data_IF_273972936907
#
_entry.id   IF_273972936907
#
_cell.length_a   1.000
_cell.length_b   1.000
_cell.length_c   1.000
_cell.angle_alpha   90.00
_cell.angle_beta   90.00
_cell.angle_gamma   90.00
#
_symmetry.space_group_name_H-M   'P 1'
#
loop_
_entity.id
_entity.type
_entity.pdbx_description
1 polymer ?
#
# COMPACT_ATOMS: atom_id res chain seq x y z
N UNK A 1 -1.99 -28.02 8.52
CA UNK A 1 -2.35 -27.81 6.75
C UNK A 1 -2.18 -26.31 6.45
N UNK A 2 -2.56 -26.52 5.20
CA UNK A 2 -2.16 -24.88 4.18
C UNK A 2 -2.90 -23.60 4.72
N UNK A 3 -3.82 -24.19 5.33
CA UNK A 3 -4.56 -22.74 6.43
C UNK A 3 -3.30 -21.96 7.27
N UNK A 4 -2.58 -22.25 7.69
CA UNK A 4 -2.05 -22.29 8.93
C UNK A 4 -0.61 -21.04 7.98
N UNK A 5 -0.35 -21.50 6.75
CA UNK A 5 0.53 -20.27 6.28
C UNK A 5 0.04 -19.49 5.69
N UNK A 6 -1.36 -19.19 5.58
CA UNK A 6 -2.04 -17.36 5.06
C UNK A 6 -1.28 -16.94 5.94
N UNK A 7 -1.38 -17.00 7.16
CA UNK A 7 -1.02 -15.83 8.58
C UNK A 7 0.36 -16.57 8.63
N UNK A 8 1.04 -16.40 8.05
CA UNK A 8 2.21 -16.32 9.18
C UNK A 8 2.83 -15.05 8.56
N UNK A 9 3.63 -14.39 9.29
CA UNK A 9 3.70 -13.05 9.44
C UNK A 9 5.70 -13.02 9.83
N UNK A 10 6.41 -11.87 9.07
CA UNK A 10 7.90 -11.34 9.51
C UNK A 10 7.43 -9.85 9.96
N UNK A 11 8.22 -9.96 10.76
CA UNK A 11 8.39 -8.39 11.44
C UNK A 11 9.91 -7.65 11.17
N UNK A 12 10.02 -6.94 10.64
CA UNK A 12 11.16 -6.41 10.46
C UNK A 12 11.68 -4.67 10.67
N UNK A 13 12.96 -4.39 11.40
CA UNK A 13 13.11 -3.14 11.52
C UNK A 13 13.85 -2.50 10.55
N UNK A 14 13.29 -1.54 9.93
CA UNK A 14 13.47 -0.68 8.81
C UNK A 14 14.73 0.25 9.26
N UNK A 15 14.11 0.99 10.37
CA UNK A 15 14.79 2.40 11.18
C UNK A 15 14.85 2.23 12.74
N UNK A 16 15.44 3.06 13.39
CA UNK A 16 15.44 3.05 14.86
C UNK A 16 15.28 4.30 14.93
N UNK A 17 15.19 5.46 14.42
CA UNK A 17 14.63 6.81 14.64
C UNK A 17 14.20 7.33 13.26
N UNK A 18 12.60 7.79 12.82
CA UNK A 18 11.91 7.16 13.87
C UNK A 18 11.88 5.72 14.13
N UNK A 19 11.58 4.71 14.71
CA UNK A 19 11.06 3.47 14.46
C UNK A 19 10.28 3.17 13.33
N UNK A 20 10.22 2.46 12.78
CA UNK A 20 9.94 1.82 11.58
C UNK A 20 10.15 0.46 11.24
N UNK A 21 9.05 -0.24 11.53
CA UNK A 21 8.42 -1.52 11.37
C UNK A 21 7.86 -1.77 9.97
N UNK A 22 8.38 -3.03 9.35
CA UNK A 22 7.50 -3.64 8.47
C UNK A 22 7.46 -4.86 8.19
N UNK A 23 5.92 -5.20 8.35
CA UNK A 23 4.92 -6.51 8.66
C UNK A 23 4.73 -7.24 7.27
N UNK A 24 5.80 -8.37 6.66
CA UNK A 24 5.06 -8.98 6.07
C UNK A 24 4.45 -10.33 5.51
N UNK A 25 3.31 -10.09 5.06
CA UNK A 25 2.47 -11.52 5.40
C UNK A 25 2.72 -12.23 4.46
N UNK A 26 3.94 -13.52 4.21
CA UNK A 26 4.83 -14.00 3.91
C UNK A 26 3.85 -14.55 2.16
N UNK A 27 2.67 -15.50 2.87
CA UNK A 27 1.61 -16.34 1.72
C UNK A 27 1.36 -15.30 0.76
N UNK A 28 0.92 -13.98 1.12
CA UNK A 28 0.26 -13.06 0.31
C UNK A 28 0.94 -11.87 -0.46
N UNK A 29 2.05 -11.71 0.14
CA UNK A 29 3.09 -10.75 -0.24
C UNK A 29 2.83 -8.99 0.36
N UNK A 30 1.60 -9.09 1.17
CA UNK A 30 1.31 -8.00 1.84
C UNK A 30 2.21 -7.47 3.30
N UNK A 31 1.79 -6.26 2.95
CA UNK A 31 2.77 -5.48 3.62
C UNK A 31 2.62 -4.45 4.95
N UNK A 32 2.74 -4.10 5.61
CA UNK A 32 1.58 -3.15 6.19
C UNK A 32 3.06 -2.54 6.77
N UNK A 33 3.06 -1.55 7.54
CA UNK A 33 4.09 -0.14 8.05
C UNK A 33 3.34 0.47 9.37
N UNK A 34 4.51 0.36 10.60
CA UNK A 34 4.21 1.06 11.68
C UNK A 34 5.49 1.93 12.14
N UNK A 35 4.70 3.38 12.28
CA UNK A 35 6.10 4.37 12.62
C UNK A 35 5.76 4.41 14.11
N UNK A 36 6.71 4.93 14.40
CA UNK A 36 6.66 5.04 15.80
C UNK A 36 8.10 5.81 16.50
N UNK A 37 7.17 7.16 16.76
CA UNK A 37 7.88 8.21 17.15
C UNK A 37 7.13 8.97 18.34
N UNK A 38 8.56 9.49 19.49
CA UNK A 38 8.00 10.01 20.83
C UNK A 38 6.60 9.29 21.47
N UNK A 39 6.60 8.11 21.33
CA UNK A 39 5.30 7.28 21.92
C UNK A 39 3.50 7.24 21.19
N UNK A 40 4.48 8.24 20.33
CA UNK A 40 3.11 7.74 19.27
C UNK A 40 3.24 6.75 18.67
N UNK A 41 2.28 6.27 17.68
CA UNK A 41 2.59 5.44 16.29
C UNK A 41 1.74 5.96 15.35
N UNK A 42 1.53 5.50 13.82
CA UNK A 42 0.85 6.32 12.80
C UNK A 42 1.17 3.86 12.04
N UNK A 43 -0.13 3.63 11.58
CA UNK A 43 -0.39 2.70 11.01
C UNK A 43 -0.37 2.81 9.45
N UNK A 44 0.43 2.18 7.93
CA UNK A 44 0.15 2.24 6.85
C UNK A 44 0.02 0.75 6.38
N UNK A 45 -1.27 1.22 5.73
CA UNK A 45 -2.33 -0.76 4.55
C UNK A 45 -1.59 -1.72 5.55
N UNK A 46 -2.90 -1.68 6.60
CA UNK A 46 -3.11 -2.57 7.90
C UNK A 46 -3.38 -3.78 7.18
N UNK A 47 -3.22 -5.07 7.41
CA UNK A 47 -3.45 -6.42 7.06
C UNK A 47 -4.42 -6.43 8.26
N UNK A 48 -5.44 -7.51 7.93
CA UNK A 48 -6.94 -7.66 8.50
C UNK A 48 -6.43 -8.35 10.04
N UNK A 49 -5.85 -8.69 10.25
CA UNK A 49 -4.78 -9.61 11.50
C UNK A 49 -4.01 -8.91 12.78
N UNK A 50 -5.10 -8.21 13.41
CA UNK A 50 -4.80 -6.12 13.71
C UNK A 50 -4.30 -6.57 14.81
N UNK A 51 -3.96 -8.02 15.49
CA UNK A 51 -3.27 -8.18 16.86
C UNK A 51 -2.09 -7.86 17.05
N UNK A 52 -1.48 -8.06 16.32
CA UNK A 52 0.20 -8.36 16.30
C UNK A 52 0.63 -6.58 16.44
N UNK A 53 -0.39 -5.94 14.87
CA UNK A 53 0.06 -4.23 15.25
C UNK A 53 0.06 -3.91 16.36
N UNK A 54 -0.96 -3.94 17.10
CA UNK A 54 -1.78 -3.09 18.33
C UNK A 54 -0.26 -3.52 19.34
N UNK A 55 0.25 -4.52 19.56
CA UNK A 55 0.78 -5.51 20.26
C UNK A 55 2.07 -4.72 19.84
N UNK A 56 2.61 -4.88 19.29
CA UNK A 56 4.49 -4.14 18.45
C UNK A 56 3.79 -2.62 19.25
N UNK A 57 3.06 -2.23 18.85
CA UNK A 57 2.63 -0.70 19.50
C UNK A 57 2.99 -0.23 20.73
N UNK A 58 1.79 -1.25 21.29
CA UNK A 58 2.17 -1.50 22.82
C UNK A 58 3.59 -1.98 23.47
N UNK A 59 3.76 -2.83 22.92
CA UNK A 59 5.35 -3.26 23.31
C UNK A 59 6.31 -1.90 23.62
N UNK A 60 5.92 -1.19 22.62
CA UNK A 60 6.90 0.13 22.26
C UNK A 60 6.12 1.13 23.08
N UNK A 61 5.43 0.83 23.71
CA UNK A 61 4.33 2.02 24.44
C UNK A 61 4.29 3.42 24.13
N UNK A 62 3.97 2.94 22.54
CA UNK A 62 3.49 3.93 21.57
C UNK A 62 1.85 3.77 21.31
N UNK A 63 1.34 4.93 21.66
CA UNK A 63 -0.09 5.21 21.32
C UNK A 63 -0.75 5.12 19.76
N UNK A 64 -1.34 4.23 19.00
CA UNK A 64 -1.66 4.19 17.84
C UNK A 64 -2.54 5.60 17.63
N UNK A 65 -2.49 7.08 17.14
CA UNK A 65 -3.20 8.07 16.84
C UNK A 65 -3.84 8.04 15.30
N UNK A 66 -3.16 7.59 14.35
CA UNK A 66 -3.58 7.65 12.90
C UNK A 66 -3.61 6.37 12.24
N UNK A 67 -4.56 5.92 11.46
CA UNK A 67 -4.08 4.74 10.67
C UNK A 67 -4.54 5.02 9.19
N UNK A 68 -3.81 5.02 8.19
CA UNK A 68 -3.74 5.40 6.45
C UNK A 68 -4.09 4.10 5.82
N UNK A 69 -4.75 3.98 4.90
CA UNK A 69 -4.84 3.26 3.66
C UNK A 69 -4.05 4.04 2.64
N UNK A 70 -3.25 3.52 1.76
CA UNK A 70 -3.13 4.16 1.04
C UNK A 70 -3.64 4.07 -0.90
N UNK A 71 -4.84 3.62 -0.66
CA UNK A 71 -5.54 3.10 -1.41
C UNK A 71 -6.74 1.30 -0.90
N UNK A 72 -7.71 1.45 -1.88
CA UNK A 72 -8.73 0.61 -1.34
C UNK A 72 -8.47 -0.55 -1.84
N UNK A 73 -7.48 -1.51 -1.08
CA UNK A 73 -7.12 -2.86 -1.21
C UNK A 73 -8.18 -3.84 -2.05
N UNK A 74 -7.62 -4.24 -2.81
CA UNK A 74 -8.90 -5.17 -3.59
C UNK A 74 -8.32 -6.82 -3.59
N UNK A 75 -7.32 -6.90 -3.21
CA UNK A 75 -6.37 -8.19 -3.01
C UNK A 75 -6.44 -8.79 -1.52
N UNK A 76 -6.68 -8.30 -0.40
CA UNK A 76 -6.90 -8.44 0.69
C UNK A 76 -7.60 -7.33 1.61
N UNK A 77 -8.15 -8.34 3.34
CA UNK A 77 -8.81 -7.35 3.67
C UNK A 77 -8.14 -6.21 4.39
N UNK A 78 -8.48 -4.93 4.49
CA UNK A 78 -7.75 -3.97 5.46
C UNK A 78 -8.16 -4.25 6.92
N UNK A 79 -7.20 -4.21 7.54
CA UNK A 79 -7.55 -4.18 8.94
C UNK A 79 -7.50 -2.52 9.70
N UNK A 80 -7.51 -1.87 8.81
CA UNK A 80 -7.43 -0.26 9.37
C UNK A 80 -8.47 0.10 10.23
N UNK A 81 -9.77 -0.05 9.80
CA UNK A 81 -10.87 0.40 10.43
C UNK A 81 -11.29 -0.32 11.64
N UNK A 82 -10.78 -1.49 12.06
CA UNK A 82 -10.53 -2.64 13.15
C UNK A 82 -9.49 -1.85 14.16
N UNK A 83 -8.16 -1.27 13.97
CA UNK A 83 -6.72 -1.11 14.43
C UNK A 83 -7.60 0.62 15.34
N UNK A 84 -8.04 1.56 14.04
CA UNK A 84 -8.40 2.89 14.54
C UNK A 84 -9.60 2.67 15.66
N UNK A 85 -10.42 1.80 15.22
CA UNK A 85 -12.20 1.68 16.21
C UNK A 85 -11.29 1.11 17.67
N UNK A 86 -10.07 0.00 17.83
CA UNK A 86 -9.99 -0.84 19.00
C UNK A 86 -8.90 0.08 19.51
N UNK A 87 -7.93 1.39 19.17
CA UNK A 87 -6.84 2.12 19.62
C UNK A 87 -7.51 3.62 19.99
N UNK A 88 -9.26 3.39 18.92
CA UNK A 88 -9.55 5.44 19.01
C UNK A 88 -8.84 6.24 18.27
N UNK A 89 -7.98 5.78 17.52
CA UNK A 89 -7.19 6.41 16.48
C UNK A 89 -8.45 6.99 15.52
N UNK A 90 -7.92 7.51 14.41
CA UNK A 90 -8.31 8.46 12.97
C UNK A 90 -8.13 7.54 11.90
N UNK A 91 -9.29 6.97 10.82
CA UNK A 91 -9.07 6.08 9.91
C UNK A 91 -8.85 7.17 8.27
N UNK A 92 -8.21 7.00 7.75
CA UNK A 92 -7.62 7.92 6.50
C UNK A 92 -7.59 7.46 5.54
N UNK A 93 -8.13 7.59 3.97
CA UNK A 93 -8.08 7.22 3.06
C UNK A 93 -9.12 8.35 2.12
N UNK A 94 -8.14 8.19 0.74
CA UNK A 94 -8.49 9.13 -0.44
C UNK A 94 -10.30 9.08 -0.78
N UNK A 95 -10.56 10.16 -0.83
CA UNK A 95 -12.03 10.13 -1.25
C UNK A 95 -12.51 9.63 -2.58
N UNK A 96 -11.92 9.35 -3.12
CA UNK A 96 -11.77 8.74 -4.49
C UNK A 96 -11.83 7.36 -4.62
N UNK A 97 -11.19 6.85 -3.37
CA UNK A 97 -11.12 5.09 -3.62
C UNK A 97 -12.34 4.78 -2.05
N UNK A 98 -12.49 5.92 -1.38
CA UNK A 98 -13.83 5.20 -0.54
C UNK A 98 -15.15 5.78 -0.85
N UNK A 99 -15.55 5.98 -1.97
CA UNK A 99 -16.60 6.51 -3.12
C UNK A 99 -17.55 5.21 -2.24
N UNK A 100 -18.69 5.54 -2.00
CA UNK A 100 -20.03 4.67 -1.69
C UNK A 100 -19.45 3.75 -0.23
N UNK A 101 -18.48 4.48 0.68
CA UNK A 101 -17.96 3.68 2.28
C UNK A 101 -19.21 4.04 3.13
N UNK A 102 -19.78 2.55 3.78
CA UNK A 102 -20.89 2.41 4.53
C UNK A 102 -19.88 2.86 5.93
N UNK A 103 -18.87 3.90 6.17
CA UNK A 103 -18.61 4.30 7.58
C UNK A 103 -17.77 5.37 7.21
N UNK A 104 -17.50 6.22 8.61
CA UNK A 104 -16.92 7.35 8.60
C UNK A 104 -15.34 7.33 8.39
N UNK A 105 -14.60 8.12 7.73
CA UNK A 105 -13.29 8.48 7.82
C UNK A 105 -12.98 9.71 7.67
N UNK A 106 -11.33 9.66 7.47
CA UNK A 106 -11.13 11.48 7.53
C UNK A 106 -10.53 11.29 6.01
N UNK A 107 -11.03 11.95 5.53
CA UNK A 107 -10.48 12.18 3.63
C UNK A 107 -9.33 12.62 3.77
N UNK A 108 -8.25 12.09 2.69
CA UNK A 108 -6.81 13.08 2.79
C UNK A 108 -6.99 13.92 1.73
N UNK A 109 -6.11 14.78 1.78
CA UNK A 109 -5.96 15.86 0.43
C UNK A 109 -4.44 16.05 0.01
N UNK A 110 -4.16 16.39 -1.27
CA UNK A 110 -2.55 16.27 -1.71
C UNK A 110 -2.07 17.33 -0.67
N UNK A 111 -0.61 17.32 -0.47
CA UNK A 111 -0.02 18.36 0.24
C UNK A 111 -0.41 18.71 1.49
N UNK A 112 -1.66 18.01 1.82
CA UNK A 112 -1.47 17.52 3.82
C UNK A 112 -0.38 17.18 4.56
N UNK A 113 -0.06 17.85 5.30
CA UNK A 113 0.58 17.26 6.32
C UNK A 113 0.22 17.01 7.93
N UNK A 114 0.73 15.76 8.48
CA UNK A 114 0.54 15.05 9.35
C UNK A 114 1.72 15.05 10.21
N UNK A 115 1.33 15.65 11.93
CA UNK A 115 2.74 15.50 12.72
C UNK A 115 2.15 14.31 13.86
N UNK A 116 3.30 13.36 13.69
CA UNK A 116 3.55 13.18 14.96
C UNK A 116 4.60 12.68 15.99
N UNK A 117 4.63 12.82 17.13
CA UNK A 117 5.93 12.64 17.82
C UNK A 117 7.02 13.83 17.35
N UNK A 118 8.40 13.33 16.72
CA UNK A 118 9.15 14.44 16.16
C UNK A 118 9.03 14.53 14.53
N UNK A 119 8.18 13.54 13.96
CA UNK A 119 7.93 13.25 12.91
C UNK A 119 7.22 14.28 11.86
N UNK A 120 7.10 14.40 10.32
CA UNK A 120 6.01 15.27 9.34
C UNK A 120 5.74 13.47 8.68
N UNK A 121 4.80 13.82 8.15
CA UNK A 121 4.13 12.69 7.21
C UNK A 121 3.36 13.11 6.17
N UNK A 122 3.88 13.88 4.74
CA UNK A 122 3.43 14.69 3.72
C UNK A 122 2.29 13.52 2.67
N UNK A 123 1.42 14.15 2.77
CA UNK A 123 0.63 13.11 1.46
C UNK A 123 0.75 13.53 0.24
N UNK A 124 0.85 12.85 -0.75
CA UNK A 124 1.52 12.83 -1.57
C UNK A 124 0.48 11.71 -2.80
N UNK A 125 -0.79 12.99 -3.45
CA UNK A 125 -1.30 12.20 -4.03
C UNK A 125 -0.76 11.49 -5.39
N UNK A 126 -0.89 10.06 -5.59
CA UNK A 126 -0.01 9.14 -6.85
C UNK A 126 -0.97 8.47 -7.36
N UNK A 127 -2.57 8.95 -8.28
CA UNK A 127 -3.56 7.92 -8.67
C UNK A 127 -2.72 7.06 -9.81
N UNK A 128 -3.55 6.30 -10.21
CA UNK A 128 -2.80 5.77 -11.25
C UNK A 128 -3.21 3.74 -11.23
N UNK A 129 -2.84 3.61 -9.77
CA UNK A 129 -3.03 2.11 -10.01
C UNK A 129 -4.56 2.21 -9.21
N UNK A 130 -5.30 3.12 -8.68
CA UNK A 130 -6.44 3.35 -8.16
C UNK A 130 -6.61 5.03 -8.27
N UNK A 131 -7.88 5.87 -8.61
CA UNK A 131 -8.21 6.85 -8.63
C UNK A 131 -7.35 7.78 -7.34
N UNK A 132 -7.86 6.64 -6.00
CA UNK A 132 -7.76 7.66 -4.63
C UNK A 132 -5.92 7.25 -4.34
N UNK A 133 -4.93 6.73 -4.85
CA UNK A 133 -3.52 6.12 -4.67
C UNK A 133 -2.85 7.32 -4.03
N UNK A 134 -2.21 7.19 -2.80
CA UNK A 134 -1.98 8.13 -2.27
C UNK A 134 -0.54 7.49 -1.59
N UNK A 135 0.18 7.90 -1.71
CA UNK A 135 1.90 7.80 -0.96
C UNK A 135 1.65 8.96 0.27
N UNK A 136 2.75 8.38 1.20
CA UNK A 136 2.90 9.39 2.05
C UNK A 136 4.73 9.54 2.12
N UNK A 137 4.70 10.86 2.75
CA UNK A 137 6.56 10.98 2.13
C UNK A 137 6.83 11.25 4.07
N UNK A 138 7.60 10.52 4.64
CA UNK A 138 7.62 10.58 5.91
C UNK A 138 9.27 11.31 5.80
N UNK A 139 9.26 12.60 6.47
CA UNK A 139 10.38 13.92 7.10
C UNK A 139 11.54 13.66 5.68
N UNK A 140 10.83 13.65 4.20
CA UNK A 140 11.38 13.74 3.09
C UNK A 140 12.16 13.00 2.67
N UNK A 141 12.57 11.68 3.40
CA UNK A 141 13.73 10.71 3.49
C UNK A 141 12.63 9.36 2.75
N UNK A 142 11.53 8.66 3.12
CA UNK A 142 10.94 7.51 2.65
C UNK A 142 9.50 7.51 2.43
N UNK A 143 9.34 7.19 1.42
CA UNK A 143 8.01 7.29 0.46
C UNK A 143 7.37 5.90 0.62
N UNK A 144 6.56 6.04 1.51
CA UNK A 144 5.32 5.02 1.42
C UNK A 144 4.41 4.79 0.07
N UNK A 145 4.57 3.85 -0.88
CA UNK A 145 3.96 4.10 -2.27
C UNK A 145 2.36 3.37 -2.57
N UNK A 146 2.43 2.64 -1.41
CA UNK A 146 0.89 1.73 -1.59
C UNK A 146 1.54 0.69 -2.80
N UNK A 147 0.51 0.50 -3.58
CA UNK A 147 1.00 -0.52 -5.22
C UNK A 147 1.75 0.49 -5.91
N UNK A 148 1.34 1.74 -6.26
CA UNK A 148 1.87 2.84 -7.28
C UNK A 148 3.66 2.37 -7.29
N UNK A 149 4.07 2.18 -6.74
CA UNK A 149 5.84 1.76 -6.79
C UNK A 149 6.08 0.60 -6.17
N UNK A 150 6.58 -0.60 -6.46
CA UNK A 150 6.62 -2.10 -5.85
C UNK A 150 8.01 -2.15 -6.11
N UNK A 151 8.69 -3.12 -5.51
CA UNK A 151 10.36 -3.25 -5.97
C UNK A 151 10.22 -3.99 -7.62
N UNK A 152 9.79 -5.06 -7.68
CA UNK A 152 9.45 -6.06 -8.76
C UNK A 152 8.75 -5.38 -10.06
N UNK A 153 7.82 -4.13 -9.55
CA UNK A 153 6.60 -3.91 -10.45
C UNK A 153 5.81 -2.64 -10.30
N UNK A 154 5.22 -1.68 -11.18
CA UNK A 154 4.08 -1.03 -10.92
C UNK A 154 3.04 -1.60 -10.67
N UNK A 155 2.09 -0.97 -9.90
CA UNK A 155 0.61 -0.91 -9.85
C UNK A 155 0.10 -1.12 -11.25
N UNK A 156 -0.94 -1.91 -11.45
CA UNK A 156 -1.65 -2.31 -12.43
C UNK A 156 -2.77 -1.32 -12.87
N UNK A 157 -2.88 -0.50 -13.64
CA UNK A 157 -4.16 0.91 -13.65
C UNK A 157 -5.40 0.49 -14.60
N UNK A 158 -5.61 -1.01 -14.42
CA UNK A 158 -7.27 -1.72 -14.92
C UNK A 158 -8.04 -2.37 -13.42
N UNK A 159 -7.57 -2.28 -12.87
CA UNK A 159 -8.40 -2.99 -11.52
C UNK A 159 -10.07 -2.25 -11.70
N UNK A 160 -9.97 -0.95 -12.51
CA UNK A 160 -11.80 -0.56 -12.26
C UNK A 160 -12.18 -1.10 -13.57
N UNK A 161 -11.54 -1.15 -14.54
CA UNK A 161 -12.08 -1.07 -16.25
C UNK A 161 -11.97 0.19 -16.48
N UNK A 162 -10.86 0.88 -16.55
CA UNK A 162 -10.57 2.28 -16.42
C UNK A 162 -9.16 2.28 -17.39
N UNK A 163 -8.78 1.51 -17.64
CA UNK A 163 -7.06 1.29 -18.29
C UNK A 163 -7.04 2.75 -18.52
N UNK A 164 -7.55 3.26 -19.41
CA UNK A 164 -6.97 4.46 -20.32
C UNK A 164 -6.66 5.62 -19.64
N UNK A 165 -7.93 5.64 -18.84
CA UNK A 165 -7.78 6.44 -18.15
C UNK A 165 -6.65 6.63 -16.77
N UNK A 166 -6.68 5.86 -16.27
CA UNK A 166 -5.98 5.58 -14.81
C UNK A 166 -4.60 4.97 -15.70
N UNK A 167 -4.54 4.86 -16.57
CA UNK A 167 -2.46 4.64 -17.26
C UNK A 167 -2.07 6.32 -17.51
N UNK A 168 -3.24 7.21 -17.57
CA UNK A 168 -3.03 8.68 -17.91
C UNK A 168 -2.30 9.01 -16.57
N UNK A 169 -2.85 8.83 -15.23
CA UNK A 169 -3.13 8.86 -13.98
C UNK A 169 -1.44 8.58 -13.48
N UNK A 170 -1.63 7.55 -13.73
CA UNK A 170 -0.25 6.78 -13.45
C UNK A 170 0.86 7.22 -14.48
N UNK A 171 0.92 7.66 -15.29
CA UNK A 171 2.17 8.20 -16.07
C UNK A 171 2.48 9.65 -15.66
N UNK A 172 1.29 10.79 -15.11
CA UNK A 172 1.14 11.81 -14.48
C UNK A 172 2.24 11.48 -13.31
N UNK A 173 1.44 10.35 -12.41
CA UNK A 173 2.63 10.29 -11.06
C UNK A 173 3.77 10.47 -11.54
N UNK A 174 4.49 9.32 -12.07
CA UNK A 174 5.70 8.52 -12.40
C UNK A 174 6.67 9.24 -13.41
N UNK A 175 6.46 10.62 -14.04
CA UNK A 175 7.02 11.66 -14.47
C UNK A 175 6.76 12.81 -13.85
N UNK A 176 5.57 13.44 -13.84
CA UNK A 176 5.63 14.73 -13.27
C UNK A 176 5.32 15.03 -11.86
N UNK A 177 4.65 13.80 -10.62
CA UNK A 177 4.83 13.83 -9.26
C UNK A 177 6.05 13.50 -9.28
N UNK A 178 6.46 12.18 -8.67
CA UNK A 178 7.41 11.59 -8.75
C UNK A 178 8.72 12.04 -8.89
N UNK A 179 8.42 12.45 -10.61
CA UNK A 179 9.66 13.35 -11.21
C UNK A 179 10.59 14.48 -10.32
N UNK A 180 9.58 14.73 -9.60
CA UNK A 180 10.16 16.29 -8.88
C UNK A 180 10.86 16.11 -7.58
N UNK A 181 10.58 14.75 -7.19
CA UNK A 181 11.70 13.90 -5.44
C UNK A 181 12.72 13.54 -5.59
N UNK A 182 13.29 13.56 -4.73
CA UNK A 182 15.09 13.31 -4.83
C UNK A 182 15.31 11.85 -5.34
N UNK A 183 15.85 11.47 -5.90
CA UNK A 183 16.32 10.14 -6.56
C UNK A 183 16.48 8.87 -4.97
N UNK A 184 17.33 9.37 -3.89
CA UNK A 184 17.89 9.00 -2.99
C UNK A 184 16.71 8.61 -1.91
N UNK A 185 15.45 9.06 -2.14
CA UNK A 185 14.43 8.77 -1.37
C UNK A 185 14.18 7.47 -1.32
N UNK A 186 14.37 6.62 -0.52
CA UNK A 186 13.71 5.39 0.18
C UNK A 186 12.36 4.83 0.02
N UNK A 187 11.97 4.19 -0.66
CA UNK A 187 10.60 3.58 -1.31
C UNK A 187 10.15 2.22 -0.60
N UNK A 188 9.21 2.01 0.24
CA UNK A 188 8.17 1.37 1.06
C UNK A 188 7.10 0.91 0.30
N UNK A 189 7.27 0.04 -0.54
CA UNK A 189 5.57 -0.91 -0.77
C UNK A 189 4.77 -1.46 -0.37
N UNK A 190 3.56 -1.68 -0.38
CA UNK A 190 2.38 -2.89 0.59
C UNK A 190 2.73 -3.52 -0.65
N UNK A 191 3.01 -3.99 -1.35
CA UNK A 191 3.40 -5.31 -1.90
C UNK A 191 4.48 -5.84 -2.18
N UNK A 192 4.97 -7.31 -2.34
CA UNK A 192 5.84 -7.88 -3.04
C UNK A 192 5.02 -9.78 -3.37
N UNK A 193 5.79 -9.44 -4.31
CA UNK A 193 5.36 -11.37 -5.48
C UNK A 193 6.35 -12.22 -4.83
N UNK A 194 7.33 -12.05 -4.20
CA UNK A 194 8.36 -13.12 -4.08
C UNK A 194 9.23 -13.05 -2.75
N UNK A 195 9.33 -13.73 -1.85
CA UNK A 195 10.52 -13.51 -1.02
C UNK A 195 11.95 -13.04 -1.16
N UNK A 196 12.17 -13.12 -2.97
CA UNK A 196 13.57 -12.85 -3.33
C UNK A 196 13.32 -11.11 -3.23
N UNK A 197 12.66 -10.58 -3.18
CA UNK A 197 12.32 -9.09 -3.69
C UNK A 197 12.83 -8.54 -2.34
N UNK A 198 12.52 -9.03 -0.97
CA UNK A 198 13.89 -8.98 0.51
C UNK A 198 14.81 -8.83 0.24
N UNK A 199 15.62 -8.17 0.99
CA UNK A 199 16.89 -7.64 1.36
C UNK A 199 17.79 -8.76 2.47
N UNK A 200 18.89 -8.10 2.08
CA UNK A 200 19.76 -9.34 3.57
C UNK A 200 18.78 -9.31 5.01
N UNK A 201 18.84 -7.53 5.32
CA UNK A 201 18.13 -8.19 6.12
C UNK A 201 16.43 -8.38 6.38
N UNK A 202 15.44 -8.96 5.52
CA UNK A 202 14.44 -9.28 5.27
C UNK A 202 13.89 -8.23 4.74
N UNK A 203 13.95 -6.47 4.50
CA UNK A 203 13.57 -5.97 4.23
C UNK A 203 12.98 -5.49 2.87
N UNK A 204 11.52 -5.66 2.61
CA UNK A 204 11.63 -5.02 0.97
C UNK A 204 11.22 -3.60 0.60
N UNK A 205 12.67 -3.31 0.05
CA UNK A 205 12.89 -1.65 0.00
C UNK A 205 13.75 -1.26 -1.69
N UNK A 206 13.45 -0.26 -1.65
CA UNK A 206 14.30 0.25 -2.73
C UNK A 206 14.75 1.76 -2.73
N UNK A 207 15.19 2.85 -3.82
CA UNK A 207 15.04 3.91 -3.80
C UNK A 207 14.78 4.30 -5.05
N UNK A 208 14.13 5.34 -5.01
CA UNK A 208 13.14 5.69 -5.94
C UNK A 208 13.90 5.88 -7.34
N UNK A 209 15.63 6.43 -7.47
CA UNK A 209 16.32 6.51 -8.29
C UNK A 209 16.46 4.79 -8.95
N UNK A 210 16.81 3.64 -8.32
CA UNK A 210 16.55 2.15 -8.36
C UNK A 210 15.30 2.23 -9.30
N UNK A 211 14.08 2.77 -8.79
CA UNK A 211 12.97 2.19 -9.54
C UNK A 211 13.01 2.80 -10.92
N UNK A 212 13.44 3.95 -11.03
CA UNK A 212 13.48 4.93 -12.24
C UNK A 212 14.37 4.49 -13.52
N UNK A 213 15.75 3.49 -12.62
CA UNK A 213 16.52 2.59 -13.87
C UNK A 213 15.91 1.53 -14.04
N UNK A 214 15.67 0.43 -13.36
CA UNK A 214 15.00 -0.59 -13.17
C UNK A 214 13.54 -0.91 -13.89
N UNK A 215 12.77 -0.43 -13.83
CA UNK A 215 11.87 -0.58 -14.08
C UNK A 215 11.04 -0.20 -15.40
N UNK A 216 10.76 -1.52 -16.31
CA UNK A 216 10.75 -1.26 -17.81
C UNK A 216 9.49 0.04 -17.93
N UNK A 217 8.48 0.48 -17.08
CA UNK A 217 7.87 1.22 -17.23
C UNK A 217 8.19 2.64 -17.24
N UNK A 218 9.15 2.59 -16.17
CA UNK A 218 9.83 4.09 -16.18
C UNK A 218 10.81 4.57 -17.46
N UNK A 219 11.33 3.24 -18.53
CA UNK A 219 11.68 3.82 -19.85
C UNK A 219 10.79 3.95 -20.92
N UNK A 220 9.99 3.62 -20.59
CA UNK A 220 8.74 3.99 -21.88
C UNK A 220 8.51 5.84 -21.50
N UNK A 221 9.41 6.94 -22.25
CA UNK A 221 8.74 8.42 -21.90
C UNK A 221 7.58 8.58 -22.41
N UNK A 222 6.87 7.98 -23.77
CA UNK A 222 6.31 9.08 -24.47
C UNK A 222 5.00 7.94 -23.83
N UNK A 223 4.32 8.68 -23.67
CA UNK A 223 2.69 8.24 -23.15
C UNK A 223 1.57 7.50 -24.41
N UNK A 224 2.03 7.30 -25.63
CA UNK A 224 1.65 6.55 -26.81
C UNK A 224 2.04 4.67 -26.36
N UNK A 225 3.22 5.09 -26.19
CA UNK A 225 4.17 3.65 -25.89
C UNK A 225 3.99 2.94 -24.61
N UNK A 226 4.26 4.30 -23.42
CA UNK A 226 3.43 3.44 -22.67
C UNK A 226 1.81 2.74 -22.09
N UNK A 227 0.72 3.87 -22.56
CA UNK A 227 -0.20 3.02 -22.61
C UNK A 227 -0.76 2.03 -23.39
N UNK A 228 0.32 1.83 -24.86
CA UNK A 228 0.33 0.42 -25.39
C UNK A 228 1.13 -0.65 -24.29
N UNK A 229 1.97 -0.50 -23.93
CA UNK A 229 2.49 -0.94 -22.74
C UNK A 229 1.41 -1.88 -21.77
N UNK A 230 1.03 -1.08 -21.47
CA UNK A 230 -0.46 -1.44 -20.21
C UNK A 230 -1.02 -1.95 -20.81
N UNK A 231 -1.84 -1.78 -22.07
CA UNK A 231 -2.72 -2.50 -22.73
C UNK A 231 -2.37 -3.79 -23.45
N UNK A 232 -1.30 -4.08 -23.63
CA UNK A 232 -0.28 -5.13 -23.52
C UNK A 232 0.05 -5.99 -22.58
N UNK A 233 -0.28 -5.85 -21.55
CA UNK A 233 0.16 -6.79 -19.86
C UNK A 233 -1.49 -6.61 -19.09
N UNK A 234 -2.53 -6.27 -19.68
CA UNK A 234 -3.35 -6.53 -19.22
C UNK A 234 -3.63 -7.67 -18.60
N UNK A 235 -4.76 -8.02 -17.42
CA UNK A 235 -4.88 -9.25 -16.90
C UNK A 235 -6.22 -9.25 -16.49
N UNK A 236 -7.27 -10.40 -16.42
CA UNK A 236 -8.16 -10.45 -15.68
C UNK A 236 -8.32 -10.30 -14.49
N UNK A 237 -9.19 -9.88 -13.79
CA UNK A 237 -9.47 -9.18 -12.50
C UNK A 237 -10.38 -10.81 -11.88
N UNK A 238 -9.66 -10.76 -10.69
CA UNK A 238 -10.47 -12.29 -10.17
C UNK A 238 -11.66 -11.65 -9.63
N UNK A 239 -12.75 -12.47 -9.92
CA UNK A 239 -14.09 -11.86 -9.28
C UNK A 239 -14.21 -11.75 -7.63
N UNK A 240 -13.39 -12.21 -6.83
CA UNK A 240 -13.28 -12.19 -5.40
C UNK A 240 -12.55 -10.54 -4.72
N UNK A 241 -11.95 -9.68 -6.04
CA UNK A 241 -11.43 -8.40 -6.03
C UNK A 241 -12.92 -7.79 -5.54
N UNK A 242 -13.87 -7.95 -6.25
CA UNK A 242 -14.87 -7.05 -6.08
C UNK A 242 -15.46 -7.36 -5.00
N UNK A 243 -15.57 -8.51 -4.38
CA UNK A 243 -16.25 -9.14 -3.17
C UNK A 243 -14.90 -8.37 -1.54
N UNK A 244 -13.94 -8.13 -2.24
CA UNK A 244 -12.79 -8.17 -0.83
C UNK A 244 -12.88 -6.05 -0.87
N UNK A 245 -13.29 -5.13 -2.15
CA UNK A 245 -13.78 -4.10 -1.98
C UNK A 245 -15.07 -4.05 -1.60
N UNK A 246 -15.89 -4.62 -1.54
CA UNK A 246 -17.13 -4.63 -0.85
C UNK A 246 -16.85 -4.58 0.79
N UNK A 247 -16.29 -5.65 0.92
CA UNK A 247 -15.63 -5.80 2.37
C UNK A 247 -14.86 -4.58 3.06
N UNK A 248 -14.05 -3.52 2.25
CA UNK A 248 -13.37 -3.05 2.55
C UNK A 248 -14.18 -1.43 2.52
N UNK A 249 -15.09 -1.18 1.72
CA UNK A 249 -16.03 -0.07 1.80
C UNK A 249 -17.17 -0.65 2.80
N UNK A 250 -17.05 -1.46 3.30
CA UNK A 250 -17.82 -2.36 4.78
C UNK A 250 -19.68 -1.94 4.19
N UNK A 251 -19.67 -2.65 2.77
CA UNK A 251 -21.06 -2.98 2.12
C UNK A 251 -21.13 -3.89 2.70
N UNK A 252 -19.77 -5.34 2.79
CA UNK A 252 -20.23 -6.30 3.13
C UNK A 252 -20.05 -6.89 3.93
N UNK A 253 -19.75 -7.47 5.09
CA UNK A 253 -19.26 -8.20 6.44
C UNK A 253 -19.76 -9.72 6.30
N UNK A 254 -18.73 -10.59 5.88
CA UNK A 254 -18.32 -11.87 5.68
C UNK A 254 -17.87 -12.15 6.99
N UNK A 255 -18.37 -13.69 7.43
CA UNK A 255 -17.60 -14.10 8.47
C UNK A 255 -16.17 -15.11 8.38
N UNK A 256 -15.79 -15.15 9.33
CA UNK A 256 -14.00 -15.48 8.99
C UNK A 256 -13.91 -16.58 8.17
N UNK A 257 -14.67 -17.41 7.90
CA UNK A 257 -14.46 -18.72 7.15
C UNK A 257 -14.70 -17.59 5.27
N UNK A 258 -15.06 -17.28 5.14
CA UNK A 258 -15.82 -16.67 3.98
C UNK A 258 -14.20 -15.01 3.88
N UNK A 259 -13.91 -14.89 4.67
CA UNK A 259 -12.86 -13.95 4.78
C UNK A 259 -11.53 -14.55 4.57
N UNK A 260 -11.44 -16.03 5.03
CA UNK A 260 -10.36 -16.91 4.74
C UNK A 260 -10.46 -16.99 3.00
N UNK A 261 -11.48 -17.57 2.96
CA UNK A 261 -11.60 -17.81 1.32
C UNK A 261 -11.57 -16.85 0.40
N UNK A 262 -11.89 -15.46 0.75
CA UNK A 262 -11.72 -14.45 -0.31
C UNK A 262 -10.42 -14.31 -0.06
N UNK A 263 -9.30 -14.47 0.94
CA UNK A 263 -7.85 -13.96 0.52
C UNK A 263 -7.01 -15.05 0.10
N UNK A 264 -7.71 -16.46 -0.52
CA UNK A 264 -7.03 -17.17 -0.93
C UNK A 264 -6.60 -17.24 -2.79
N UNK A 265 -5.04 -17.35 -2.65
CA UNK A 265 -4.69 -17.11 -3.95
C UNK A 265 -3.49 -16.08 -4.27
N UNK A 266 -2.97 -16.05 -5.27
CA UNK A 266 -1.75 -14.56 -5.69
C UNK A 266 -2.41 -13.64 -5.78
N UNK A 267 -1.38 -12.85 -4.92
CA UNK A 267 -1.40 -11.46 -5.40
C UNK A 267 -1.32 -11.13 -6.82
N UNK A 268 -2.27 -10.14 -7.62
CA UNK A 268 -2.33 -9.86 -9.01
C UNK A 268 -2.49 -8.32 -8.94
N UNK A 269 -2.07 -7.64 -7.97
CA UNK A 269 -2.08 -5.81 -8.35
C UNK A 269 -0.84 -5.16 -8.83
N UNK A 270 0.03 -6.34 -9.14
CA UNK A 270 1.29 -5.36 -9.92
C UNK A 270 1.00 -6.05 -11.65
N UNK A 271 2.18 -5.02 -12.34
CA UNK A 271 1.32 -5.49 -14.15
C UNK A 271 2.28 -7.11 -14.54
N UNK A 272 1.98 -7.78 -15.01
CA UNK A 272 2.67 -8.80 -15.23
C UNK A 272 3.94 -8.49 -15.83
N UNK A 273 4.99 -9.05 -15.67
CA UNK A 273 6.03 -9.16 -16.58
C UNK A 273 6.34 -10.05 -17.42
N UNK A 274 6.34 -9.37 -18.69
CA UNK A 274 6.55 -10.47 -20.65
C UNK A 274 7.26 -11.58 -20.10
N UNK A 275 7.25 -13.17 -20.25
CA UNK A 275 7.96 -13.82 -20.38
C UNK A 275 9.11 -13.56 -21.45
#
# INVERSE_FOLDING_TARGET
GMDSWSDFYETHTVSERPTIYQIYRTARGCITHVIISEGEAVVIDAVRHTDQIINLAAAAKAKITRVFDTHLQADHISGGREIAKRSGATYHIHPADAAGAAYSYVPLKDGERFTFGKCTLDVVHSPGHTPGSTSFLLDGKVLFTGDTIMKASIGRPDLGGMADDWAKLLYETLFTRFGKLDGSIVILPTHAFSLKEQDQDGIVRLTLNEARTTSALYQIKEFPAFLGHIKASLMENPQRYQDIRKVNLGQLDPDEAKRKELEIGKNLCGMAKKK
#
